data_IF_693918116109
#
_entry.id   IF_693918116109
#
_cell.length_a   1.000
_cell.length_b   1.000
_cell.length_c   1.000
_cell.angle_alpha   90.00
_cell.angle_beta   90.00
_cell.angle_gamma   90.00
#
_symmetry.space_group_name_H-M   'P 1'
#
loop_
_entity.id
_entity.type
_entity.pdbx_description
1 polymer ?
#
# COMPACT_ATOMS: atom_id res chain seq x y z
N UNK A 1 -26.36 -14.36 -23.45
CA UNK A 1 -26.74 -14.99 -22.37
C UNK A 1 -26.37 -14.30 -21.51
N UNK A 2 -26.89 -13.31 -20.71
CA UNK A 2 -26.84 -12.16 -19.20
C UNK A 2 -26.54 -13.73 -18.48
N UNK A 3 -25.55 -13.31 -17.81
CA UNK A 3 -24.85 -14.00 -16.72
C UNK A 3 -25.37 -13.48 -15.29
N UNK A 4 -26.34 -14.09 -14.62
CA UNK A 4 -27.40 -13.44 -13.57
C UNK A 4 -25.86 -13.69 -12.29
N UNK A 5 -25.40 -12.61 -11.94
CA UNK A 5 -24.82 -12.64 -10.62
C UNK A 5 -25.07 -12.50 -9.49
N UNK A 6 -26.25 -12.81 -9.31
CA UNK A 6 -26.97 -12.44 -8.19
C UNK A 6 -27.26 -13.94 -7.51
N UNK A 7 -26.33 -14.83 -7.63
CA UNK A 7 -26.56 -16.49 -7.21
C UNK A 7 -25.30 -16.62 -6.49
N UNK A 8 -24.26 -15.89 -6.57
CA UNK A 8 -22.44 -16.24 -5.92
C UNK A 8 -23.45 -16.62 -4.31
N UNK A 9 -22.57 -18.18 -3.79
CA UNK A 9 -22.44 -17.99 -2.85
C UNK A 9 -21.39 -17.88 -1.99
N UNK A 10 -20.69 -17.93 -0.96
CA UNK A 10 -19.65 -17.77 -0.22
C UNK A 10 -19.46 -18.94 0.14
N UNK A 11 -20.36 -20.02 0.00
CA UNK A 11 -19.50 -21.54 0.25
C UNK A 11 -18.72 -21.73 -0.36
N UNK A 12 -17.62 -22.44 0.28
CA UNK A 12 -16.36 -23.49 -0.17
C UNK A 12 -16.38 -24.23 -1.30
N UNK A 13 -16.46 -23.78 -2.55
CA UNK A 13 -16.33 -24.79 -3.58
C UNK A 13 -15.84 -26.22 -3.40
N UNK A 14 -16.63 -27.40 -3.92
CA UNK A 14 -16.37 -28.74 -3.85
C UNK A 14 -16.52 -29.19 -5.24
N UNK A 15 -15.66 -29.87 -5.70
CA UNK A 15 -15.71 -30.21 -7.33
C UNK A 15 -16.63 -31.79 -7.24
N UNK A 16 -17.84 -31.34 -8.46
CA UNK A 16 -18.34 -32.45 -8.27
C UNK A 16 -18.48 -33.11 -9.91
N UNK A 17 -19.67 -33.49 -10.33
CA UNK A 17 -19.56 -34.49 -11.84
C UNK A 17 -20.18 -33.14 -12.55
N UNK A 18 -20.83 -32.44 -12.03
CA UNK A 18 -21.70 -30.92 -12.84
C UNK A 18 -20.63 -29.59 -12.71
N UNK A 19 -19.63 -29.62 -11.87
CA UNK A 19 -19.21 -28.60 -12.23
C UNK A 19 -17.39 -29.19 -11.41
N UNK A 20 -16.90 -30.18 -12.62
CA UNK A 20 -15.76 -30.49 -12.01
C UNK A 20 -14.41 -29.49 -12.03
N UNK A 21 -13.61 -29.97 -11.16
CA UNK A 21 -12.39 -29.23 -11.37
C UNK A 21 -11.35 -29.58 -12.33
N UNK A 22 -11.12 -28.53 -13.41
CA UNK A 22 -10.42 -28.77 -14.67
C UNK A 22 -9.62 -27.93 -14.72
N UNK A 23 -8.98 -27.70 -16.19
CA UNK A 23 -8.08 -26.48 -16.69
C UNK A 23 -8.45 -25.28 -16.89
N UNK A 24 -9.72 -25.21 -16.89
CA UNK A 24 -10.26 -23.79 -16.70
C UNK A 24 -9.96 -23.26 -15.78
N UNK A 25 -10.98 -24.47 -14.36
CA UNK A 25 -10.87 -23.85 -12.99
C UNK A 25 -9.59 -23.06 -12.79
N UNK A 26 -8.39 -23.83 -12.87
CA UNK A 26 -6.89 -23.93 -12.48
C UNK A 26 -6.26 -22.71 -13.19
N UNK A 27 -6.68 -22.35 -14.74
CA UNK A 27 -6.75 -21.30 -15.24
C UNK A 27 -7.10 -20.01 -14.45
N UNK A 28 -8.05 -19.99 -13.89
CA UNK A 28 -9.41 -19.27 -13.23
C UNK A 28 -8.62 -18.48 -11.92
N UNK A 29 -8.94 -19.20 -11.26
CA UNK A 29 -7.73 -19.30 -10.43
C UNK A 29 -6.13 -18.62 -10.34
N UNK A 30 -5.60 -18.94 -10.99
CA UNK A 30 -4.30 -18.31 -11.54
C UNK A 30 -4.44 -16.79 -12.34
N UNK A 31 -5.39 -16.43 -12.66
CA UNK A 31 -5.86 -15.59 -13.21
C UNK A 31 -6.30 -14.69 -12.15
N UNK A 32 -6.96 -14.74 -10.96
CA UNK A 32 -7.27 -14.22 -9.76
C UNK A 32 -6.86 -13.76 -9.12
N UNK A 33 -5.75 -14.70 -8.81
CA UNK A 33 -4.73 -14.45 -7.38
C UNK A 33 -3.51 -14.10 -7.98
N UNK A 34 -3.48 -14.07 -9.33
CA UNK A 34 -2.17 -13.60 -9.81
C UNK A 34 -2.21 -13.49 -11.53
N UNK A 35 -1.07 -12.99 -12.22
CA UNK A 35 -1.49 -12.44 -13.82
C UNK A 35 -1.43 -13.57 -14.54
N UNK A 36 -0.17 -14.99 -14.19
CA UNK A 36 -0.24 -15.75 -15.39
C UNK A 36 -0.17 -17.22 -14.83
N UNK A 37 0.08 -18.20 -15.40
CA UNK A 37 0.88 -19.21 -15.12
C UNK A 37 0.87 -20.12 -16.32
N UNK A 38 2.49 -20.79 -16.32
CA UNK A 38 3.22 -21.92 -17.33
C UNK A 38 2.01 -23.07 -17.62
N UNK A 39 1.82 -23.37 -18.55
CA UNK A 39 0.96 -24.22 -19.07
C UNK A 39 1.23 -25.38 -18.71
N UNK A 40 2.67 -25.72 -18.74
CA UNK A 40 3.18 -27.13 -18.37
C UNK A 40 2.77 -27.13 -16.42
N UNK A 41 2.85 -26.09 -15.39
CA UNK A 41 2.31 -25.90 -14.25
C UNK A 41 1.13 -25.87 -13.92
N UNK A 42 0.41 -25.74 -14.47
CA UNK A 42 -1.38 -26.32 -14.89
C UNK A 42 -1.77 -27.71 -14.57
N UNK A 43 -0.72 -28.68 -15.22
CA UNK A 43 -1.11 -30.06 -15.35
C UNK A 43 -0.67 -30.73 -13.85
N UNK A 44 -0.18 -29.95 -13.32
CA UNK A 44 0.08 -30.37 -11.48
C UNK A 44 -0.75 -30.39 -10.87
N UNK A 45 -1.97 -29.17 -11.02
CA UNK A 45 -2.85 -28.83 -9.93
C UNK A 45 -4.35 -29.61 -10.92
N UNK A 46 -4.06 -30.23 -11.46
CA UNK A 46 -5.40 -30.66 -12.13
C UNK A 46 -6.01 -32.05 -11.23
N UNK A 47 -5.08 -32.78 -10.90
CA UNK A 47 -5.18 -33.94 -9.51
C UNK A 47 -5.61 -33.64 -8.44
N UNK A 48 -5.01 -32.00 -8.09
CA UNK A 48 -5.14 -31.79 -6.35
C UNK A 48 -6.11 -31.22 -5.70
N UNK A 49 -6.19 -31.20 -4.60
CA UNK A 49 -7.82 -30.78 -4.40
C UNK A 49 -7.77 -28.73 -4.94
N UNK A 50 -8.66 -28.40 -5.17
CA UNK A 50 -8.71 -26.70 -5.53
C UNK A 50 -8.17 -25.89 -3.96
N UNK A 51 -8.65 -26.15 -2.75
CA UNK A 51 -8.61 -25.57 -1.48
C UNK A 51 -6.53 -25.91 -1.53
N UNK A 52 -6.06 -26.79 -2.05
CA UNK A 52 -4.39 -27.11 -1.83
C UNK A 52 -3.92 -26.00 -2.65
N UNK A 53 -4.49 -25.85 -3.59
CA UNK A 53 -4.01 -24.78 -4.55
C UNK A 53 -3.83 -23.38 -3.87
N UNK A 54 -4.98 -23.12 -3.70
CA UNK A 54 -4.83 -21.69 -2.84
C UNK A 54 -4.06 -21.41 -1.46
N UNK A 55 -3.76 -22.16 -0.91
CA UNK A 55 -3.34 -22.02 0.51
C UNK A 55 -1.89 -22.21 0.33
N UNK A 56 -1.38 -23.22 -1.16
CA UNK A 56 -0.38 -22.78 -1.33
C UNK A 56 -0.41 -21.18 -2.24
N UNK A 57 -0.51 -20.85 -2.88
CA UNK A 57 -0.61 -19.93 -3.46
C UNK A 57 -0.46 -18.55 -2.62
N UNK A 58 -1.20 -18.74 -1.31
CA UNK A 58 -1.22 -17.29 -0.07
C UNK A 58 0.04 -18.13 0.57
N UNK A 59 0.69 -19.12 0.91
CA UNK A 59 2.09 -19.72 1.88
C UNK A 59 3.01 -18.93 1.09
N UNK A 60 3.02 -18.94 -0.47
CA UNK A 60 3.77 -18.52 -1.58
C UNK A 60 4.23 -17.13 -0.79
N UNK A 61 3.01 -16.92 -1.26
CA UNK A 61 3.12 -15.04 -0.96
C UNK A 61 3.65 -14.43 0.34
N UNK A 62 3.02 -14.79 1.12
CA UNK A 62 3.14 -14.79 2.62
C UNK A 62 4.63 -14.66 2.89
N UNK A 63 5.91 -15.84 2.26
CA UNK A 63 6.81 -16.06 2.86
C UNK A 63 7.75 -14.93 1.86
N UNK A 64 7.22 -14.97 0.59
CA UNK A 64 7.91 -14.16 -0.05
C UNK A 64 8.44 -12.74 0.15
N UNK A 65 10.10 -13.13 0.03
CA UNK A 65 11.10 -11.92 0.66
C UNK A 65 10.43 -10.57 -0.26
N UNK A 66 10.70 -9.29 -0.12
CA UNK A 66 10.32 -8.21 -0.74
C UNK A 66 11.65 -7.96 -1.85
N UNK A 67 10.91 -7.46 -3.02
CA UNK A 67 12.36 -7.05 -4.11
C UNK A 67 13.74 -6.55 -3.61
N UNK A 68 14.91 -7.07 -4.23
CA UNK A 68 15.84 -6.97 -3.32
C UNK A 68 16.37 -4.98 -3.80
N UNK A 69 17.42 -4.92 -2.87
CA UNK A 69 18.44 -3.32 -3.42
C UNK A 69 19.06 -3.63 -4.80
N UNK A 70 18.21 -2.96 -5.41
CA UNK A 70 19.46 -2.71 -6.77
C UNK A 70 20.37 -2.26 -6.95
N UNK A 71 21.18 -1.60 -5.34
CA UNK A 71 22.38 -0.88 -5.17
C UNK A 71 22.06 1.03 -5.30
N UNK A 72 20.80 0.82 -5.45
CA UNK A 72 20.56 2.70 -5.89
C UNK A 72 19.20 2.93 -4.64
N UNK A 73 18.88 1.67 -4.11
CA UNK A 73 17.00 2.18 -3.50
C UNK A 73 17.55 3.06 -1.97
N UNK A 74 18.78 3.89 -1.40
CA UNK A 74 19.25 4.23 -1.13
C UNK A 74 20.10 5.32 -1.13
N UNK A 75 20.18 5.99 -2.74
CA UNK A 75 20.86 6.97 -3.07
C UNK A 75 19.94 8.77 -2.84
N UNK A 76 20.81 8.60 -2.16
CA UNK A 76 20.65 10.84 -2.11
C UNK A 76 20.85 11.67 -3.41
N UNK A 77 20.17 12.44 -3.51
CA UNK A 77 20.73 13.50 -4.40
C UNK A 77 22.26 13.63 -4.68
N UNK A 78 23.30 13.65 -4.27
CA UNK A 78 24.54 13.37 -4.53
C UNK A 78 24.76 12.32 -5.24
N UNK A 79 24.62 11.02 -4.63
CA UNK A 79 24.67 9.36 -5.31
C UNK A 79 24.51 9.34 -6.92
N UNK A 80 23.08 10.08 -6.57
CA UNK A 80 22.34 10.04 -8.15
C UNK A 80 23.44 11.23 -9.09
N UNK A 81 23.67 12.16 -8.44
CA UNK A 81 24.50 13.02 -9.65
C UNK A 81 25.82 12.56 -9.76
N UNK A 82 26.44 12.13 -8.48
CA UNK A 82 27.68 11.22 -9.07
C UNK A 82 27.90 10.24 -10.14
N UNK A 83 26.49 9.43 -10.15
CA UNK A 83 26.29 7.88 -10.46
C UNK A 83 27.05 8.29 -12.35
N UNK A 84 26.79 9.20 -12.54
CA UNK A 84 26.69 9.57 -14.15
C UNK A 84 25.72 8.95 -14.94
N UNK A 85 24.82 9.02 -14.60
CA UNK A 85 23.22 8.05 -14.94
C UNK A 85 22.53 9.26 -14.56
N UNK A 86 21.16 9.74 -15.46
CA UNK A 86 20.06 10.51 -15.15
C UNK A 86 19.11 9.30 -14.74
N UNK A 87 18.08 10.53 -13.54
CA UNK A 87 17.36 9.72 -13.39
C UNK A 87 16.23 8.95 -13.57
N UNK A 88 15.84 9.41 -14.72
CA UNK A 88 15.18 8.38 -15.79
C UNK A 88 15.62 6.92 -15.63
N UNK A 89 17.31 6.53 -15.98
CA UNK A 89 17.41 5.69 -16.25
C UNK A 89 17.53 4.27 -14.95
N UNK A 90 17.45 5.06 -13.52
CA UNK A 90 16.97 4.28 -12.45
C UNK A 90 15.67 4.09 -12.53
N UNK A 91 15.31 5.08 -12.82
CA UNK A 91 13.17 4.92 -12.94
C UNK A 91 13.00 3.35 -13.59
N UNK A 92 14.02 3.44 -14.88
CA UNK A 92 13.40 2.46 -16.08
C UNK A 92 13.83 1.25 -15.05
N UNK A 93 15.03 1.42 -14.81
CA UNK A 93 15.29 -0.01 -13.75
C UNK A 93 14.72 -0.42 -12.78
N UNK A 94 13.80 0.60 -12.30
CA UNK A 94 12.77 0.52 -11.43
C UNK A 94 11.57 -0.24 -12.09
N UNK A 95 11.07 0.61 -13.44
CA UNK A 95 9.83 -0.66 -13.78
C UNK A 95 10.21 -1.46 -14.49
N UNK A 96 11.24 -1.75 -14.87
CA UNK A 96 12.00 -3.30 -15.05
C UNK A 96 11.85 -4.19 -13.48
N UNK A 97 12.19 -3.78 -12.84
CA UNK A 97 12.05 -4.27 -11.43
C UNK A 97 10.57 -4.81 -11.36
N UNK A 98 9.85 -4.04 -11.32
CA UNK A 98 8.03 -4.49 -11.13
C UNK A 98 7.67 -5.40 -12.76
N UNK A 99 7.82 -4.94 -13.81
CA UNK A 99 7.83 -5.99 -14.73
C UNK A 99 8.13 -7.21 -14.55
N UNK A 100 9.24 -7.17 -13.88
CA UNK A 100 9.59 -9.34 -13.37
C UNK A 100 9.10 -9.47 -13.05
N UNK A 101 8.75 -8.78 -11.31
CA UNK A 101 8.21 -9.12 -10.19
C UNK A 101 6.46 -9.52 -10.21
N UNK A 102 5.93 -8.91 -11.62
CA UNK A 102 4.31 -9.11 -12.45
C UNK A 102 4.46 -10.61 -12.50
N UNK A 103 5.81 -11.09 -13.35
CA UNK A 103 5.64 -12.15 -14.34
C UNK A 103 6.08 -13.34 -13.29
N UNK A 104 6.54 -13.24 -12.18
CA UNK A 104 7.10 -14.31 -10.98
C UNK A 104 6.51 -14.46 -10.32
N UNK A 105 6.07 -13.38 -9.26
CA UNK A 105 5.32 -13.57 -7.69
C UNK A 105 4.08 -13.46 -7.59
N UNK A 106 3.15 -13.77 -8.76
CA UNK A 106 1.62 -14.14 -8.33
C UNK A 106 0.91 -13.36 -7.49
N UNK A 107 0.32 -13.90 -6.97
CA UNK A 107 -0.75 -13.16 -5.62
C UNK A 107 -0.19 -11.84 -5.15
N UNK A 108 1.07 -11.80 -4.51
CA UNK A 108 2.13 -10.69 -3.72
C UNK A 108 1.84 -9.84 -4.67
N UNK A 109 2.36 -9.75 -6.05
CA UNK A 109 2.10 -8.63 -6.70
C UNK A 109 0.68 -8.27 -7.09
N UNK A 110 0.03 -9.43 -7.04
CA UNK A 110 -1.68 -8.86 -7.57
C UNK A 110 -2.14 -7.95 -6.59
N UNK A 111 -1.57 -8.50 -5.35
CA UNK A 111 -2.31 -7.74 -3.85
C UNK A 111 -1.30 -6.25 -4.27
N UNK A 112 0.19 -6.11 -4.21
CA UNK A 112 1.06 -5.16 -4.53
C UNK A 112 0.50 -4.09 -5.56
N UNK A 113 -0.27 -4.32 -6.34
CA UNK A 113 -0.95 -3.54 -7.74
C UNK A 113 -2.10 -2.74 -7.38
N UNK A 114 -3.25 -3.77 -6.26
CA UNK A 114 -4.18 -3.39 -6.20
C UNK A 114 -3.82 -2.44 -4.86
N UNK A 115 -2.79 -2.45 -4.11
CA UNK A 115 -2.63 -1.04 -3.12
C UNK A 115 -1.93 -0.27 -4.13
N UNK A 116 -1.22 -0.21 -4.88
CA UNK A 116 -0.79 0.35 -5.69
C UNK A 116 -1.94 1.85 -6.27
N UNK A 117 -3.10 1.25 -6.78
CA UNK A 117 -4.11 1.82 -6.72
C UNK A 117 -4.90 2.48 -5.45
N UNK A 118 -4.83 2.07 -4.52
CA UNK A 118 -5.43 2.55 -3.41
C UNK A 118 -4.62 3.71 -2.64
N UNK A 119 -2.97 3.57 -2.61
CA UNK A 119 -1.86 4.02 -2.14
C UNK A 119 -1.19 5.13 -3.03
N UNK A 120 -2.07 5.73 -3.50
CA UNK A 120 -1.71 6.18 -5.08
C UNK A 120 -0.49 7.05 -4.40
N UNK A 121 0.75 7.21 -5.52
CA UNK A 121 1.92 8.33 -5.77
C UNK A 121 2.20 8.76 -7.21
N UNK A 122 2.52 9.66 -7.34
CA UNK A 122 2.79 10.01 -8.13
C UNK A 122 4.92 10.40 -9.06
N UNK A 123 5.24 9.83 -8.95
CA UNK A 123 6.30 10.08 -9.56
C UNK A 123 7.17 11.06 -10.16
N UNK A 124 6.50 12.06 -11.34
CA UNK A 124 6.84 13.09 -11.26
C UNK A 124 7.11 14.38 -9.88
N UNK A 125 5.90 14.14 -9.47
CA UNK A 125 5.68 15.02 -7.99
C UNK A 125 7.05 15.11 -7.24
N UNK A 126 7.73 13.69 -7.15
CA UNK A 126 9.12 14.08 -6.33
C UNK A 126 10.40 13.66 -7.24
N UNK A 127 10.24 13.51 -8.33
CA UNK A 127 11.39 12.63 -9.16
C UNK A 127 12.62 12.10 -8.47
N UNK A 128 12.04 11.24 -7.83
CA UNK A 128 12.91 10.78 -6.65
C UNK A 128 13.08 9.07 -6.59
N UNK A 129 13.72 8.08 -7.59
CA UNK A 129 13.66 6.64 -7.84
C UNK A 129 13.93 5.75 -6.70
N UNK A 130 14.50 6.62 -6.27
CA UNK A 130 14.53 5.81 -4.96
C UNK A 130 13.71 5.14 -4.05
N UNK A 131 12.51 6.80 -3.97
CA UNK A 131 11.74 6.54 -3.04
C UNK A 131 10.64 6.00 -3.51
N UNK A 132 10.62 6.20 -5.01
CA UNK A 132 10.07 4.79 -5.69
C UNK A 132 9.73 3.62 -5.06
N UNK A 133 11.19 3.10 -5.14
CA UNK A 133 11.47 1.75 -5.39
C UNK A 133 11.16 1.37 -3.72
N UNK A 134 11.58 2.01 -2.52
CA UNK A 134 11.39 1.55 -0.87
C UNK A 134 9.45 1.95 -1.13
N UNK A 135 8.88 2.55 -1.63
CA UNK A 135 7.51 2.89 -2.01
C UNK A 135 7.01 1.59 -2.35
N UNK A 136 7.05 1.11 -3.26
CA UNK A 136 7.40 -0.05 -3.88
C UNK A 136 7.14 -1.43 -3.15
N UNK A 137 8.22 -1.48 -2.41
CA UNK A 137 8.47 -2.78 -1.26
C UNK A 137 7.94 -2.58 -0.01
N UNK A 138 7.08 -0.96 0.35
CA UNK A 138 6.21 -0.76 1.21
C UNK A 138 5.40 -1.54 1.09
N UNK A 139 4.57 -1.39 -0.22
CA UNK A 139 3.66 -2.16 -0.56
C UNK A 139 3.54 -3.35 -0.84
N UNK A 140 4.66 -4.10 -0.91
CA UNK A 140 5.23 -5.46 -1.34
C UNK A 140 5.40 -6.11 0.14
N UNK A 141 5.73 -5.33 1.43
CA UNK A 141 5.98 -6.09 2.59
C UNK A 141 4.45 -5.98 3.04
N UNK A 142 3.12 -5.24 3.21
CA UNK A 142 2.20 -5.16 3.68
C UNK A 142 1.11 -5.43 3.08
N UNK A 143 1.05 -6.46 1.76
CA UNK A 143 0.25 -6.80 0.83
C UNK A 143 -1.11 -7.42 1.35
N UNK A 144 -0.21 -8.33 2.31
CA UNK A 144 -0.85 -9.71 3.04
C UNK A 144 -0.94 -9.16 4.53
N UNK A 145 -0.72 -8.30 4.88
CA UNK A 145 -0.43 -7.94 6.32
C UNK A 145 -1.55 -7.31 7.22
N UNK A 146 -1.30 -6.62 8.08
CA UNK A 146 -2.63 -6.00 9.34
C UNK A 146 -2.79 -4.56 8.30
N UNK A 147 -3.99 -4.04 8.28
CA UNK A 147 -4.28 -3.23 7.31
C UNK A 147 -3.94 -1.66 8.17
N UNK A 148 -4.19 -1.58 9.49
CA UNK A 148 -3.38 -0.49 10.68
C UNK A 148 -2.31 -0.17 10.24
N UNK A 149 -1.07 -1.27 10.46
CA UNK A 149 -0.13 -1.65 10.29
C UNK A 149 0.75 -1.06 8.57
N UNK A 150 -0.30 -1.62 7.89
CA UNK A 150 0.32 -0.79 6.19
C UNK A 150 -0.23 0.43 6.41
N UNK A 151 -1.56 0.98 7.19
CA UNK A 151 -1.56 2.60 6.90
C UNK A 151 -0.91 3.13 7.57
N UNK A 152 -0.16 3.12 8.71
CA UNK A 152 1.00 3.61 9.63
C UNK A 152 2.48 3.71 8.77
N UNK A 153 2.56 2.47 7.93
CA UNK A 153 3.82 2.54 7.50
C UNK A 153 3.81 3.00 6.19
N UNK A 154 2.84 3.40 5.19
CA UNK A 154 2.40 3.99 4.33
C UNK A 154 2.17 5.16 4.49
N UNK A 155 1.93 6.10 5.42
CA UNK A 155 1.70 7.21 5.62
C UNK A 155 2.97 7.95 6.01
N UNK A 156 4.15 7.30 6.43
CA UNK A 156 5.28 7.72 6.58
C UNK A 156 6.63 7.65 5.47
N UNK A 157 6.07 7.14 4.71
CA UNK A 157 6.84 6.79 3.07
C UNK A 157 7.13 8.14 2.74
N UNK A 158 8.44 8.50 2.29
CA UNK A 158 9.45 8.83 1.46
C UNK A 158 8.03 9.38 0.02
N UNK A 159 7.86 8.66 -0.59
CA UNK A 159 7.32 9.43 -1.74
C UNK A 159 5.62 9.44 -1.28
N UNK A 160 5.12 8.73 -0.33
CA UNK A 160 3.99 9.25 0.21
C UNK A 160 3.78 10.70 0.65
N UNK A 161 4.55 11.33 1.75
CA UNK A 161 5.10 12.39 2.11
C UNK A 161 5.38 13.61 0.82
N UNK A 162 6.16 13.17 0.17
CA UNK A 162 6.44 14.21 -1.04
C UNK A 162 4.96 14.06 -1.98
N UNK A 163 4.09 13.35 -2.09
CA UNK A 163 2.98 13.42 -2.42
C UNK A 163 2.04 14.03 -2.08
N UNK A 164 1.63 13.99 -0.60
CA UNK A 164 0.53 14.53 0.01
C UNK A 164 0.73 15.93 0.89
N UNK A 165 2.16 16.35 0.04
CA UNK A 165 2.67 17.52 1.07
C UNK A 165 2.91 17.48 2.24
N UNK A 166 3.02 16.20 2.95
CA UNK A 166 3.16 16.09 4.33
C UNK A 166 4.61 16.20 5.15
N UNK A 167 5.77 16.22 3.60
CA UNK A 167 7.17 17.25 4.13
C UNK A 167 7.22 18.49 4.15
N UNK A 168 6.48 19.48 3.74
CA UNK A 168 5.17 20.82 4.04
C UNK A 168 5.31 21.05 5.67
N UNK A 169 4.23 19.76 6.20
CA UNK A 169 3.38 19.66 7.09
C UNK A 169 4.18 20.78 8.44
N UNK A 170 3.78 21.30 9.18
CA UNK A 170 4.85 22.20 10.43
C UNK A 170 3.93 22.76 11.39
N UNK A 171 4.49 23.21 12.21
CA UNK A 171 3.75 23.54 13.52
C UNK A 171 2.70 25.32 13.65
N UNK A 172 4.14 25.89 12.51
CA UNK A 172 3.44 26.97 12.55
C UNK A 172 2.97 27.45 10.99
N UNK A 173 2.38 26.18 10.40
CA UNK A 173 1.70 26.25 9.30
C UNK A 173 1.36 24.61 8.37
N UNK A 174 0.39 23.92 9.66
CA UNK A 174 -0.06 23.01 9.15
C UNK A 174 -0.74 22.65 7.88
N UNK A 175 -0.24 21.49 7.40
CA UNK A 175 -0.70 20.85 6.04
C UNK A 175 -1.82 20.18 5.68
N UNK A 176 -3.03 20.23 5.60
CA UNK A 176 -4.12 19.31 6.36
C UNK A 176 -4.30 18.13 4.69
N UNK A 177 -4.12 18.65 3.78
CA UNK A 177 -3.65 17.59 2.07
C UNK A 177 -3.19 16.03 3.02
N UNK A 178 -2.56 15.39 3.70
CA UNK A 178 -2.49 13.94 3.92
C UNK A 178 -3.26 13.69 4.88
N UNK A 179 -3.70 14.60 5.80
CA UNK A 179 -4.87 14.20 7.16
C UNK A 179 -6.11 13.95 6.17
N UNK A 180 -6.23 15.09 5.40
CA UNK A 180 -8.02 15.10 4.39
C UNK A 180 -7.10 13.44 3.69
N UNK A 181 -6.49 13.22 2.73
CA UNK A 181 -6.81 11.78 1.74
C UNK A 181 -6.25 10.53 2.76
N UNK A 182 -5.78 10.63 3.97
CA UNK A 182 -6.16 9.59 5.46
C UNK A 182 -7.39 9.31 5.69
N UNK A 183 -7.96 9.98 5.21
CA UNK A 183 -10.22 9.77 5.72
C UNK A 183 -10.86 9.64 4.95
N UNK A 184 -10.36 10.51 3.79
CA UNK A 184 -11.25 10.31 2.38
C UNK A 184 -10.73 9.06 1.12
N UNK A 185 -9.49 8.90 1.13
CA UNK A 185 -9.06 7.92 0.09
C UNK A 185 -8.49 7.17 0.62
N UNK A 186 -8.07 6.76 2.12
CA UNK A 186 -7.24 5.60 2.48
C UNK A 186 -8.09 4.78 3.51
N UNK A 187 -8.90 4.82 4.19
CA UNK A 187 -9.94 4.67 5.42
C UNK A 187 -11.25 5.02 5.53
N UNK A 188 -11.84 5.83 5.50
CA UNK A 188 -12.95 6.34 5.70
C UNK A 188 -14.19 6.06 4.54
N UNK A 189 -13.58 7.06 3.48
CA UNK A 189 -14.24 7.57 2.43
C UNK A 189 -14.87 9.04 2.72
N UNK A 190 -15.13 9.93 1.29
CA UNK A 190 -15.23 11.06 1.66
C UNK A 190 -16.85 11.03 2.16
N UNK A 191 -16.32 12.16 3.31
CA UNK A 191 -17.86 11.94 3.94
C UNK A 191 -18.38 11.91 5.09
N UNK A 192 -17.47 10.68 5.43
CA UNK A 192 -17.75 9.52 5.92
C UNK A 192 -17.49 9.54 7.68
N UNK A 193 -17.69 9.89 8.17
CA UNK A 193 -17.48 9.76 10.07
C UNK A 193 -16.19 10.46 10.54
N UNK A 194 -16.39 11.67 9.49
CA UNK A 194 -15.16 12.85 10.10
C UNK A 194 -15.45 14.15 9.82
N UNK A 195 -15.53 14.79 10.78
CA UNK A 195 -15.69 16.32 10.62
C UNK A 195 -14.39 16.77 10.03
N UNK A 196 -14.38 18.84 9.76
CA UNK A 196 -13.23 19.34 9.36
C UNK A 196 -12.36 19.80 10.06
N UNK A 197 -12.92 19.75 11.47
CA UNK A 197 -12.68 19.91 12.66
C UNK A 197 -11.18 18.95 12.89
N UNK A 198 -11.73 18.01 12.40
CA UNK A 198 -11.17 15.98 13.23
C UNK A 198 -10.06 16.19 11.94
N UNK A 199 -9.84 17.13 10.83
CA UNK A 199 -8.80 16.52 9.72
C UNK A 199 -8.04 18.13 9.88
N UNK A 200 -8.22 19.12 10.62
CA UNK A 200 -7.07 19.98 11.28
C UNK A 200 -6.54 19.76 11.89
N UNK A 201 -6.86 18.89 13.05
CA UNK A 201 -6.24 18.66 14.40
C UNK A 201 -5.60 17.28 14.09
N UNK A 202 -5.62 16.48 13.20
CA UNK A 202 -5.01 15.49 13.00
C UNK A 202 -3.88 16.10 11.93
N UNK A 203 -4.14 16.98 10.64
CA UNK A 203 -2.97 17.80 10.47
C UNK A 203 -1.58 18.48 11.31
N UNK A 204 -2.11 18.81 12.34
CA UNK A 204 -1.45 19.50 13.37
C UNK A 204 -0.84 18.22 14.12
N UNK A 205 -1.39 16.94 14.67
CA UNK A 205 -0.75 16.04 14.90
C UNK A 205 0.41 15.09 13.86
N UNK A 206 0.24 15.73 13.00
CA UNK A 206 0.98 15.06 11.25
C UNK A 206 2.61 15.57 11.04
N UNK A 207 2.26 16.96 12.13
CA UNK A 207 3.37 17.95 11.74
C UNK A 207 5.11 16.94 12.24
N UNK A 208 6.00 17.61 11.60
CA UNK A 208 7.07 17.37 11.96
C UNK A 208 8.13 16.71 11.31
N UNK A 209 7.22 15.39 10.33
CA UNK A 209 8.31 14.30 9.04
C UNK A 209 8.83 15.31 7.72
N UNK A 210 9.44 16.28 8.41
CA UNK A 210 9.97 17.35 7.40
C UNK A 210 11.66 17.29 7.22
N UNK A 211 12.51 16.44 8.07
CA UNK A 211 14.26 16.54 8.32
C UNK A 211 14.27 16.00 6.66
N UNK A 212 15.30 16.27 6.36
CA UNK A 212 15.76 15.24 4.80
C UNK A 212 17.34 15.78 4.71
N UNK A 213 18.25 15.17 4.81
CA UNK A 213 19.77 15.91 4.00
C UNK A 213 19.95 15.58 2.88
N UNK A 214 20.20 16.41 1.68
CA UNK A 214 20.61 16.06 0.33
C UNK A 214 19.41 14.72 -0.22
N UNK A 215 18.13 15.30 0.06
CA UNK A 215 17.25 14.31 -0.56
C UNK A 215 17.26 13.00 0.18
N UNK A 216 18.00 12.93 0.87
CA UNK A 216 17.83 11.34 1.84
C UNK A 216 16.14 11.37 2.22
N UNK A 217 15.76 10.25 3.30
CA UNK A 217 14.89 9.56 3.66
C UNK A 217 14.59 10.86 4.43
N UNK A 218 13.28 10.89 4.87
CA UNK A 218 12.49 11.92 5.60
C UNK A 218 12.46 11.61 6.38
N UNK A 219 12.65 12.38 7.62
CA UNK A 219 12.78 12.15 8.77
C UNK A 219 12.60 13.19 9.79
N UNK A 220 11.81 12.74 10.87
CA UNK A 220 10.80 13.42 12.29
C UNK A 220 12.00 14.68 12.89
N UNK A 221 11.37 16.16 13.00
CA UNK A 221 12.21 17.26 13.30
C UNK A 221 10.92 17.49 14.87
N UNK A 222 11.61 17.48 15.72
CA UNK A 222 10.70 17.83 16.89
C UNK A 222 10.58 19.77 16.81
N UNK A 223 11.86 20.28 16.24
CA UNK A 223 11.65 21.50 16.32
C UNK A 223 10.34 22.19 15.54
N UNK A 224 9.56 21.09 14.86
CA UNK A 224 8.58 21.78 13.51
C UNK A 224 7.15 21.00 13.75
N UNK A 225 6.84 20.22 15.04
CA UNK A 225 6.38 18.97 15.47
C UNK A 225 5.23 20.37 16.27
N UNK A 226 3.61 20.43 16.37
CA UNK A 226 3.42 20.49 17.31
C UNK A 226 2.90 20.26 18.43
N UNK A 227 3.27 19.96 19.52
CA UNK A 227 3.17 19.98 20.49
C UNK A 227 2.18 20.30 21.50
N UNK A 228 1.06 21.15 21.09
CA UNK A 228 -0.59 21.33 21.49
C UNK A 228 -1.49 20.36 22.04
N UNK A 229 -2.19 20.39 22.81
CA UNK A 229 -3.59 19.30 22.50
C UNK A 229 -4.40 19.54 21.73
N UNK A 230 -4.88 18.47 21.21
CA UNK A 230 -5.67 18.13 20.09
C UNK A 230 -6.59 17.17 20.37
N UNK A 231 -7.86 18.00 19.75
CA UNK A 231 -9.23 16.85 19.88
C UNK A 231 -9.32 16.48 18.26
N UNK A 232 -9.44 14.93 18.23
CA UNK A 232 -9.35 14.03 16.97
C UNK A 232 -10.40 12.57 17.51
N UNK A 233 -11.64 12.91 16.56
CA UNK A 233 -12.90 11.72 17.37
C UNK A 233 -13.09 12.23 18.38
N UNK A 234 -13.41 13.33 18.92
CA UNK A 234 -13.86 13.46 20.20
C UNK A 234 -12.62 13.14 21.33
N UNK A 235 -11.62 12.27 21.11
CA UNK A 235 -10.48 12.17 22.05
C UNK A 235 -9.63 13.69 22.29
N UNK A 236 -9.45 13.85 23.14
CA UNK A 236 -8.23 15.30 23.65
C UNK A 236 -7.07 14.60 23.76
N UNK A 237 -6.06 14.62 23.54
CA UNK A 237 -4.15 14.94 24.28
C UNK A 237 -3.32 15.49 23.11
N UNK A 238 -2.06 15.35 23.56
CA UNK A 238 -0.58 15.69 22.96
C UNK A 238 -0.51 14.76 21.69
N UNK A 239 -1.49 14.47 20.68
CA UNK A 239 -1.13 13.90 19.72
C UNK A 239 -0.25 13.37 18.50
N UNK A 240 0.52 12.77 18.39
CA UNK A 240 1.44 12.44 17.44
C UNK A 240 0.85 11.36 16.39
N UNK A 241 1.39 11.27 15.56
CA UNK A 241 1.46 10.73 14.15
C UNK A 241 1.00 9.49 14.35
N UNK A 242 1.69 7.64 15.66
CA UNK A 242 1.11 7.12 15.46
C UNK A 242 -0.23 6.93 16.81
N UNK A 243 -0.14 7.70 17.16
CA UNK A 243 -1.55 8.06 18.02
C UNK A 243 -2.53 8.41 17.05
N UNK A 244 -2.77 9.14 16.25
CA UNK A 244 -3.47 9.34 14.91
C UNK A 244 -3.71 7.78 14.76
N UNK A 245 -3.32 7.15 14.53
CA UNK A 245 -3.43 6.19 13.72
C UNK A 245 -4.06 5.22 14.53
N UNK A 246 -3.46 4.44 15.95
CA UNK A 246 -4.69 4.14 17.06
C UNK A 246 -5.64 4.83 17.14
N UNK A 247 -6.15 5.84 16.97
CA UNK A 247 -7.38 6.73 17.84
C UNK A 247 -8.86 6.22 16.25
N UNK A 248 -7.81 6.48 15.13
CA UNK A 248 -8.74 6.29 13.95
C UNK A 248 -9.00 4.88 14.12
N UNK A 249 -8.31 3.84 13.68
CA UNK A 249 -8.30 2.48 13.95
C UNK A 249 -9.46 2.04 15.41
N UNK A 250 -9.22 2.93 16.43
CA UNK A 250 -10.02 2.07 17.47
C UNK A 250 -11.38 2.72 17.83
N UNK A 251 -12.04 4.33 17.21
CA UNK A 251 -13.37 4.84 17.24
C UNK A 251 -14.06 4.74 15.41
N UNK A 252 -12.93 4.18 14.54
CA UNK A 252 -13.36 4.22 13.28
C UNK A 252 -14.03 2.56 12.66
N UNK A 253 -13.26 1.68 13.09
CA UNK A 253 -12.91 0.13 12.99
C UNK A 253 -14.05 -0.28 11.99
N UNK A 254 -15.08 0.02 11.89
CA UNK A 254 -16.62 -0.63 11.17
C UNK A 254 -16.63 0.23 10.03
N UNK A 255 -16.51 1.75 9.93
CA UNK A 255 -16.54 2.11 8.76
C UNK A 255 -15.07 2.12 7.62
N UNK A 256 -13.99 1.76 8.40
CA UNK A 256 -13.04 1.30 7.62
C UNK A 256 -13.57 -0.22 6.77
N UNK A 257 -13.09 -1.33 7.90
CA UNK A 257 -13.48 -2.31 7.37
C UNK A 257 -14.41 -2.43 6.17
N UNK A 258 -15.57 -1.94 6.39
CA UNK A 258 -16.50 -1.26 5.08
C UNK A 258 -16.29 -0.46 3.60
N UNK A 259 -15.84 0.05 4.28
CA UNK A 259 -15.01 1.46 3.03
C UNK A 259 -13.78 0.59 2.14
N UNK A 260 -12.79 -1.08 3.00
CA UNK A 260 -12.10 -1.53 2.28
C UNK A 260 -12.63 -2.94 1.64
N UNK A 261 -13.52 -3.39 2.29
CA UNK A 261 -14.07 -4.63 1.86
C UNK A 261 -15.64 -4.34 0.67
N UNK A 262 -15.80 -3.19 0.09
CA UNK A 262 -16.90 -2.70 -0.81
C UNK A 262 -15.84 -2.69 -2.06
#
# INVERSE_FOLDING_TARGET
>A
MAVNCNNGTLNVYVPDQNNPWNISKVLFVFRRLGFSVKFKEVKNYLNSNPNDLIDELFDQALNMPVSPDPGWANFNNADFSSSGKNRGAFFRDHQKIVFEDFLNNGLRERLTLFWSNHFVTEYYMYNHPAYTFRYYNNLQKNALGNFKEFVRNIGLDDAMLMYLNGYENKNNAPNENYARELYELFTLGEGNGYTQDDITETARALTGYNSRTNGGPISFNPNRFDDGEKTIFGKTGNWNYDDVIEILFEEKTDLIANFICI
#
